data_IF_377265000700
#
_entry.id   IF_377265000700
#
_cell.length_a   1.000
_cell.length_b   1.000
_cell.length_c   1.000
_cell.angle_alpha   90.00
_cell.angle_beta   90.00
_cell.angle_gamma   90.00
#
_symmetry.space_group_name_H-M   'P 1'
#
loop_
_entity.id
_entity.type
_entity.pdbx_description
1 polymer ?
#
# COMPACT_ATOMS: atom_id res chain seq x y z
N UNK A 1 -25.02 19.01 -30.86
CA UNK A 1 -25.26 18.21 -29.88
C UNK A 1 -25.45 16.94 -30.55
N UNK A 2 -24.75 15.85 -30.32
CA UNK A 2 -24.21 15.41 -28.89
C UNK A 2 -23.15 14.90 -28.87
N UNK A 3 -22.21 14.93 -28.81
CA UNK A 3 -20.82 13.77 -29.09
C UNK A 3 -20.89 12.61 -27.86
N UNK A 4 -20.90 11.39 -28.75
CA UNK A 4 -21.22 10.18 -27.67
C UNK A 4 -19.75 9.86 -27.34
N UNK A 5 -18.94 9.91 -26.32
CA UNK A 5 -18.39 9.23 -25.80
C UNK A 5 -17.95 8.09 -26.12
N UNK A 6 -16.68 7.49 -26.27
CA UNK A 6 -16.17 6.10 -26.77
C UNK A 6 -15.61 5.58 -24.96
N UNK A 7 -16.47 4.17 -25.57
CA UNK A 7 -15.99 3.37 -24.55
C UNK A 7 -14.50 2.87 -24.66
N UNK A 8 -13.84 3.30 -23.59
CA UNK A 8 -12.71 3.20 -23.60
C UNK A 8 -12.65 1.78 -23.11
N UNK A 9 -11.79 0.70 -24.09
CA UNK A 9 -11.33 -0.23 -23.82
C UNK A 9 -9.67 -0.27 -24.03
N UNK A 10 -9.92 -0.74 -22.35
CA UNK A 10 -8.00 -0.71 -21.89
C UNK A 10 -8.57 -1.43 -20.64
N UNK A 11 -8.66 -2.75 -20.49
CA UNK A 11 -8.70 -3.16 -19.23
C UNK A 11 -8.34 -4.45 -19.14
N UNK A 12 -7.12 -4.97 -20.02
CA UNK A 12 -6.25 -6.13 -20.26
C UNK A 12 -4.46 -5.78 -19.98
N UNK A 13 -4.17 -4.93 -19.15
CA UNK A 13 -2.81 -4.39 -18.94
C UNK A 13 -2.22 -4.92 -17.93
N UNK A 14 -1.21 -6.19 -17.62
CA UNK A 14 -0.56 -6.70 -16.59
C UNK A 14 -0.59 -6.13 -15.16
N UNK A 15 -1.78 -6.42 -14.55
CA UNK A 15 -1.75 -6.91 -12.89
C UNK A 15 -1.03 -8.36 -13.16
N UNK A 16 0.06 -7.76 -13.09
CA UNK A 16 1.16 -8.94 -12.12
C UNK A 16 0.00 -8.90 -10.28
N UNK A 17 -1.03 -9.26 -10.20
CA UNK A 17 -1.50 -9.39 -8.84
C UNK A 17 -0.88 -10.80 -8.09
N UNK A 18 -0.72 -10.51 -6.83
CA UNK A 18 -0.62 -11.98 -6.33
C UNK A 18 -1.23 -13.07 -7.10
N UNK A 19 -0.75 -13.90 -7.48
CA UNK A 19 -1.16 -15.05 -8.01
C UNK A 19 -1.43 -15.95 -6.25
N UNK A 20 -2.48 -15.36 -5.53
CA UNK A 20 -2.94 -16.19 -4.27
C UNK A 20 -3.12 -17.83 -5.02
N UNK A 21 -2.23 -18.56 -5.09
CA UNK A 21 -2.75 -19.98 -4.84
C UNK A 21 -3.46 -20.55 -4.14
N UNK A 22 -4.52 -20.42 -4.40
CA UNK A 22 -5.89 -20.84 -3.39
C UNK A 22 -5.27 -22.42 -2.58
N UNK A 23 -4.33 -22.15 -1.66
CA UNK A 23 -3.43 -22.86 -0.51
C UNK A 23 -4.97 -22.39 -0.14
N UNK A 24 -5.51 -23.19 0.51
CA UNK A 24 -7.45 -23.05 1.43
C UNK A 24 -6.40 -22.85 3.06
N UNK A 25 -7.03 -21.90 4.23
CA UNK A 25 -6.62 -21.63 5.11
C UNK A 25 -6.28 -22.49 6.32
N UNK A 26 -4.66 -22.46 6.31
CA UNK A 26 -4.11 -23.44 6.99
C UNK A 26 -4.56 -23.16 8.82
N UNK A 27 -3.81 -23.59 9.29
CA UNK A 27 -4.11 -24.14 10.56
C UNK A 27 -3.61 -22.80 11.46
N UNK A 28 -2.41 -22.10 11.16
CA UNK A 28 -2.14 -20.91 11.51
C UNK A 28 -2.68 -19.68 10.76
N UNK A 29 -3.52 -20.01 10.01
CA UNK A 29 -4.30 -18.79 9.55
C UNK A 29 -5.50 -18.86 10.16
N UNK A 30 -5.78 -19.57 10.74
CA UNK A 30 -7.10 -20.00 11.99
C UNK A 30 -6.81 -19.27 13.39
N UNK A 31 -5.74 -19.74 13.82
CA UNK A 31 -4.89 -19.58 14.97
C UNK A 31 -4.86 -17.66 15.01
N UNK A 32 -4.18 -17.28 13.61
CA UNK A 32 -4.12 -15.39 13.49
C UNK A 32 -5.63 -14.99 13.42
N UNK A 33 -6.78 -15.55 12.96
CA UNK A 33 -8.52 -15.04 12.93
C UNK A 33 -8.80 -15.08 14.14
N UNK A 34 -8.06 -16.10 15.08
CA UNK A 34 -8.90 -16.41 16.61
C UNK A 34 -8.20 -15.35 17.27
N UNK A 35 -6.95 -15.28 17.60
CA UNK A 35 -6.26 -14.08 18.15
C UNK A 35 -6.70 -12.68 17.81
N UNK A 36 -6.63 -12.23 16.23
CA UNK A 36 -7.38 -11.14 15.39
C UNK A 36 -8.81 -11.12 16.21
N UNK A 37 -9.31 -12.02 16.11
CA UNK A 37 -10.78 -12.32 16.91
C UNK A 37 -11.41 -11.29 17.93
N UNK A 38 -10.34 -11.72 19.13
CA UNK A 38 -10.01 -11.50 20.60
C UNK A 38 -9.75 -10.07 20.60
N UNK A 39 -8.96 -9.61 19.79
CA UNK A 39 -8.32 -7.82 20.17
C UNK A 39 -9.55 -7.02 20.57
N UNK A 40 -9.49 -6.19 21.31
CA UNK A 40 -10.00 -5.61 22.02
C UNK A 40 -9.37 -3.81 21.26
N UNK A 41 -10.66 -2.45 21.43
CA UNK A 41 -10.88 -1.46 20.51
C UNK A 41 -9.79 -0.99 21.85
N UNK A 42 -9.72 -1.08 23.20
CA UNK A 42 -8.65 -0.76 24.41
C UNK A 42 -7.11 -0.97 23.57
N UNK A 43 -6.67 -2.29 22.80
CA UNK A 43 -5.18 -2.25 22.84
C UNK A 43 -5.34 -1.84 21.17
N UNK A 44 -6.23 -1.55 20.96
CA UNK A 44 -5.62 -0.74 19.55
C UNK A 44 -5.41 0.96 19.63
N UNK A 45 -6.25 1.40 20.90
CA UNK A 45 -5.68 2.74 21.28
C UNK A 45 -4.89 2.78 21.96
N UNK A 46 -3.76 2.32 22.38
CA UNK A 46 -2.69 1.81 23.22
C UNK A 46 -1.45 1.82 22.16
N UNK A 47 -1.75 0.83 20.97
CA UNK A 47 -0.69 1.58 19.22
C UNK A 47 -1.49 2.34 18.95
N UNK A 48 -1.80 3.07 19.11
CA UNK A 48 -2.16 4.10 18.03
C UNK A 48 -0.46 5.07 17.92
N UNK A 49 -0.54 5.66 16.86
CA UNK A 49 0.07 6.99 16.55
C UNK A 49 -0.65 7.91 15.10
N UNK A 50 -0.45 8.97 15.73
CA UNK A 50 -0.96 10.41 15.03
C UNK A 50 0.05 10.30 13.50
N UNK A 51 -0.30 10.31 12.48
CA UNK A 51 -0.29 10.58 10.61
C UNK A 51 -0.49 12.01 10.77
N UNK A 52 0.68 13.15 10.81
CA UNK A 52 0.34 14.50 11.06
C UNK A 52 0.26 14.86 9.56
N UNK A 53 -0.55 15.88 9.79
CA UNK A 53 -0.62 16.93 8.26
C UNK A 53 0.49 16.93 7.89
N UNK A 54 0.86 17.28 6.52
CA UNK A 54 2.02 18.10 6.02
C UNK A 54 2.95 16.66 5.86
N UNK A 55 2.64 15.45 6.33
CA UNK A 55 3.45 14.32 5.99
C UNK A 55 3.97 14.06 4.67
N UNK A 56 5.35 13.91 4.38
CA UNK A 56 5.51 13.43 2.78
C UNK A 56 5.74 11.70 3.04
N UNK A 57 4.95 11.20 2.17
CA UNK A 57 5.08 9.92 1.80
C UNK A 57 5.21 9.68 0.01
N UNK A 58 5.17 8.33 -0.14
CA UNK A 58 5.68 8.01 -1.36
C UNK A 58 4.44 6.87 -1.99
N UNK A 59 4.57 6.67 -3.28
CA UNK A 59 3.58 5.94 -3.75
C UNK A 59 4.30 5.64 -5.28
N UNK A 60 4.42 4.79 -5.65
CA UNK A 60 4.59 4.36 -7.32
C UNK A 60 3.87 3.59 -7.52
N UNK A 61 3.88 3.49 -8.73
CA UNK A 61 2.30 3.30 -9.99
C UNK A 61 2.49 2.88 -11.22
N UNK A 62 1.93 2.08 -11.99
CA UNK A 62 2.23 2.23 -13.16
C UNK A 62 1.42 3.42 -13.66
N UNK A 63 1.91 4.61 -15.03
CA UNK A 63 0.99 5.17 -15.62
C UNK A 63 0.91 6.83 -14.63
N UNK A 64 0.81 7.66 -15.28
CA UNK A 64 0.35 8.96 -14.40
C UNK A 64 -1.46 9.38 -13.94
N UNK A 65 -1.82 8.19 -14.70
CA UNK A 65 -3.72 8.43 -13.79
C UNK A 65 -3.47 9.76 -13.33
N UNK A 66 -4.29 10.50 -14.54
CA UNK A 66 -4.19 11.64 -14.46
C UNK A 66 -3.68 12.81 -14.09
N UNK A 67 -2.35 12.56 -13.68
CA UNK A 67 -1.37 13.66 -12.69
C UNK A 67 -1.82 13.21 -11.45
N UNK A 68 -2.56 12.31 -11.02
CA UNK A 68 -2.57 11.89 -9.48
C UNK A 68 -1.97 10.55 -8.68
N UNK A 69 -1.46 10.33 -8.04
CA UNK A 69 -0.87 9.52 -7.26
C UNK A 69 -1.88 9.18 -5.79
N UNK A 70 -2.80 9.95 -5.72
CA UNK A 70 -4.03 9.69 -4.38
C UNK A 70 -5.27 9.16 -5.61
N UNK A 71 -5.41 7.97 -4.96
CA UNK A 71 -6.78 7.23 -5.10
C UNK A 71 -6.85 6.04 -4.48
N UNK A 72 -7.96 6.12 -3.75
CA UNK A 72 -8.31 4.67 -2.83
C UNK A 72 -8.84 3.86 -3.88
N UNK A 73 -7.96 2.40 -3.69
CA UNK A 73 -8.99 1.34 -4.65
C UNK A 73 -9.95 0.87 -4.15
N UNK A 74 -10.84 0.94 -4.14
CA UNK A 74 -12.44 0.22 -3.57
C UNK A 74 -12.09 -1.80 -3.94
N UNK A 75 -11.86 -1.82 -5.12
CA UNK A 75 -11.63 -3.13 -5.52
C UNK A 75 -10.43 -3.84 -4.63
N UNK A 76 -10.74 -3.92 -3.38
CA UNK A 76 -9.32 -4.65 -2.26
C UNK A 76 -9.79 -5.70 -2.59
N UNK A 77 -10.23 -6.99 -3.21
CA UNK A 77 -10.61 -8.70 -3.36
C UNK A 77 -8.79 -8.84 -3.36
N UNK A 78 -7.93 -8.73 -3.75
CA UNK A 78 -6.36 -9.18 -3.14
C UNK A 78 -5.55 -7.66 -2.94
N UNK A 79 -6.00 -6.97 -2.02
CA UNK A 79 -5.20 -5.76 -1.21
C UNK A 79 -5.07 -6.60 0.27
N UNK A 80 -3.85 -6.77 0.64
CA UNK A 80 -3.54 -6.80 2.38
C UNK A 80 -4.09 -5.79 3.07
N UNK A 81 -4.79 -5.81 4.05
CA UNK A 81 -5.40 -4.82 4.70
C UNK A 81 -6.45 -3.88 4.17
N UNK A 82 -7.21 -4.23 2.50
CA UNK A 82 -7.78 -3.63 2.29
C UNK A 82 -9.33 -4.03 3.24
N UNK A 83 -10.30 -2.70 3.06
CA UNK A 83 -11.31 -2.61 3.90
C UNK A 83 -12.88 -3.87 2.52
N UNK A 84 -13.27 -4.56 2.58
CA UNK A 84 -14.74 -5.28 2.43
C UNK A 84 -15.99 -4.76 2.36
N UNK A 85 -15.89 -3.56 2.79
CA UNK A 85 -16.96 -2.68 3.06
C UNK A 85 -18.24 -2.29 2.26
N UNK A 86 -17.23 -2.73 1.30
CA UNK A 86 -18.04 -1.61 -0.40
C UNK A 86 -18.01 -0.10 -0.34
N UNK A 87 -17.79 0.43 0.62
CA UNK A 87 -17.56 2.09 0.94
C UNK A 87 -16.31 2.58 0.68
N UNK A 88 -15.17 2.19 1.50
CA UNK A 88 -13.88 2.71 2.09
C UNK A 88 -12.67 1.94 0.59
N UNK A 89 -12.29 2.71 0.13
CA UNK A 89 -11.07 2.46 -0.41
C UNK A 89 -9.91 2.17 0.28
N UNK A 90 -8.61 1.63 -0.47
CA UNK A 90 -7.39 1.32 0.59
C UNK A 90 -6.48 1.96 -0.60
N UNK A 91 -5.28 2.87 0.11
CA UNK A 91 -4.16 3.69 -0.79
C UNK A 91 -3.10 3.10 0.30
N UNK A 92 -2.15 2.27 -0.19
CA UNK A 92 -0.52 2.27 0.53
C UNK A 92 0.47 2.77 -0.40
N UNK A 93 1.26 3.38 0.83
CA UNK A 93 2.34 4.29 1.15
C UNK A 93 3.39 4.03 1.41
N UNK A 94 4.51 4.27 0.98
CA UNK A 94 5.89 3.88 1.95
C UNK A 94 6.20 5.52 2.32
N UNK A 95 7.44 5.19 3.58
CA UNK A 95 7.90 6.42 3.74
C UNK A 95 9.26 6.86 2.99
N UNK A 96 9.40 5.92 1.87
CA UNK A 96 11.03 6.41 0.85
C UNK A 96 10.70 5.78 -0.32
N UNK A 97 11.09 6.42 -0.98
CA UNK A 97 11.05 6.01 -2.44
C UNK A 97 11.57 4.59 -2.70
N UNK A 98 12.31 3.64 -1.95
CA UNK A 98 13.31 2.85 -2.13
C UNK A 98 12.22 1.53 -1.80
N UNK A 99 11.62 1.56 -0.45
CA UNK A 99 10.36 0.93 -0.06
C UNK A 99 9.42 0.70 -1.53
N UNK A 100 9.25 1.99 -1.76
CA UNK A 100 8.04 1.77 -2.68
C UNK A 100 8.40 1.31 -4.08
N UNK A 101 9.94 0.97 -4.34
CA UNK A 101 9.63 0.61 -5.77
C UNK A 101 10.21 -1.05 -5.36
N UNK A 102 10.80 -1.14 -4.06
CA UNK A 102 11.13 -2.62 -3.62
C UNK A 102 9.70 -3.24 -3.00
N UNK A 103 8.48 -3.06 -3.17
CA UNK A 103 6.86 -3.11 -2.96
C UNK A 103 6.80 -3.65 -4.40
N UNK A 104 6.49 -2.68 -4.87
CA UNK A 104 5.81 -2.62 -6.36
C UNK A 104 6.97 -4.33 -7.08
N UNK A 105 8.15 -4.23 -6.87
CA UNK A 105 8.98 -4.71 -8.16
C UNK A 105 9.39 -5.99 -7.50
N UNK A 106 8.88 -6.83 -6.28
CA UNK A 106 9.22 -7.50 -5.56
C UNK A 106 9.43 -8.94 -6.67
N UNK A 107 8.40 -8.97 -7.29
CA UNK A 107 8.56 -10.50 -7.72
C UNK A 107 8.60 -10.16 -9.10
N UNK A 108 9.59 -9.25 -9.65
CA UNK A 108 10.21 -8.79 -10.77
C UNK A 108 11.70 -9.21 -10.54
N UNK A 109 12.21 -10.23 -11.85
CA UNK A 109 13.57 -10.61 -11.76
C UNK A 109 14.58 -9.46 -12.59
N UNK A 110 13.72 -8.27 -13.04
CA UNK A 110 14.56 -7.44 -13.38
C UNK A 110 13.89 -6.07 -14.23
N UNK A 111 14.85 -5.26 -14.82
CA UNK A 111 13.60 -4.69 -15.75
C UNK A 111 14.50 -3.48 -17.34
N UNK A 112 13.82 -3.22 -17.82
CA UNK A 112 14.30 -2.54 -18.87
C UNK A 112 14.34 -1.03 -18.80
N UNK A 113 15.24 -0.27 -18.95
CA UNK A 113 15.27 1.18 -18.92
C UNK A 113 13.80 1.67 -19.41
N UNK A 114 13.50 1.41 -20.63
CA UNK A 114 12.05 1.60 -21.45
C UNK A 114 10.50 1.60 -20.36
N UNK A 115 11.12 0.33 -19.43
CA UNK A 115 10.14 0.40 -18.37
C UNK A 115 9.62 1.64 -17.56
N UNK A 116 11.07 1.64 -17.11
CA UNK A 116 11.07 3.03 -16.01
C UNK A 116 10.25 4.19 -16.60
N UNK A 117 9.98 4.68 -17.88
CA UNK A 117 9.21 5.40 -18.32
C UNK A 117 7.71 5.21 -17.56
N UNK A 118 7.53 3.84 -17.93
CA UNK A 118 5.83 3.40 -17.58
C UNK A 118 5.53 3.31 -15.80
N UNK A 119 6.83 3.51 -15.04
CA UNK A 119 6.51 3.66 -13.69
C UNK A 119 6.60 5.19 -12.97
N UNK A 120 5.49 5.78 -12.46
CA UNK A 120 5.40 7.25 -11.63
C UNK A 120 5.42 7.02 -10.49
N UNK A 121 6.36 7.42 -9.90
CA UNK A 121 7.06 8.32 -8.55
C UNK A 121 6.01 9.17 -8.29
N UNK A 122 4.80 8.85 -7.30
CA UNK A 122 4.53 10.26 -6.59
C UNK A 122 4.70 10.60 -5.26
N UNK A 123 5.18 11.56 -4.95
CA UNK A 123 4.95 12.27 -3.60
C UNK A 123 3.94 12.97 -3.05
N UNK A 124 2.96 12.13 -2.21
CA UNK A 124 1.53 12.65 -1.61
C UNK A 124 2.22 12.79 -0.07
N UNK A 125 0.91 13.89 -0.14
CA UNK A 125 1.31 15.02 1.19
C UNK A 125 0.06 14.69 1.70
N UNK A 126 -0.25 14.28 3.12
CA UNK A 126 -1.11 14.48 4.10
C UNK A 126 -1.77 14.88 4.17
N UNK A 127 -3.22 15.96 4.61
CA UNK A 127 -3.57 17.19 4.20
C UNK A 127 -4.09 17.05 6.07
N UNK A 128 -4.33 16.08 6.48
CA UNK A 128 -5.15 16.26 8.14
C UNK A 128 -4.46 15.00 8.96
N UNK A 129 -4.65 15.44 10.46
CA UNK A 129 -3.84 14.42 10.90
C UNK A 129 -4.73 13.34 10.88
N UNK A 130 -4.38 11.92 10.90
CA UNK A 130 -4.81 10.74 10.70
C UNK A 130 -4.47 10.04 12.03
N UNK A 131 -5.21 9.07 12.60
CA UNK A 131 -5.29 8.17 13.37
C UNK A 131 -4.53 6.94 12.74
N UNK A 132 -3.47 6.86 13.26
CA UNK A 132 -3.23 5.60 12.26
C UNK A 132 -2.63 4.20 13.32
N UNK A 133 -2.66 2.98 13.17
CA UNK A 133 -2.49 1.90 14.27
C UNK A 133 -0.90 1.43 13.74
N UNK A 134 -0.22 1.28 14.76
CA UNK A 134 1.37 0.92 14.74
C UNK A 134 0.82 -0.41 14.89
N UNK A 135 1.33 -1.28 13.84
CA UNK A 135 1.25 -3.07 13.46
C UNK A 135 2.48 -3.52 14.55
N UNK A 136 3.49 -3.07 14.68
CA UNK A 136 4.54 -3.23 15.09
C UNK A 136 4.47 -3.41 16.52
N UNK A 137 4.04 -2.18 16.83
CA UNK A 137 3.75 -1.98 18.52
C UNK A 137 2.16 -3.09 19.01
N UNK A 138 1.22 -3.24 17.93
CA UNK A 138 0.39 -4.08 18.46
C UNK A 138 1.14 -5.89 18.32
N UNK A 139 1.74 -6.31 17.60
CA UNK A 139 2.80 -7.23 18.15
C UNK A 139 3.16 -7.27 19.46
N UNK A 140 4.12 -6.01 19.42
CA UNK A 140 4.79 -5.78 20.84
C UNK A 140 4.26 -6.26 22.26
N UNK A 141 2.63 -5.79 22.05
CA UNK A 141 1.60 -5.94 23.23
C UNK A 141 1.01 -6.96 23.20
N UNK A 142 0.94 -7.67 22.32
CA UNK A 142 0.02 -9.03 22.15
C UNK A 142 0.60 -10.23 22.26
N UNK A 143 -0.02 -11.18 22.10
CA UNK A 143 -0.07 -12.68 21.23
C UNK A 143 0.04 -12.79 20.21
N UNK A 144 -0.07 -11.76 19.20
CA UNK A 144 0.39 -11.79 17.56
C UNK A 144 1.97 -11.78 17.31
N UNK A 145 2.00 -12.47 16.09
CA UNK A 145 3.43 -12.60 15.40
C UNK A 145 3.70 -11.81 14.41
N UNK A 146 4.89 -11.17 13.83
CA UNK A 146 4.46 -10.93 12.65
C UNK A 146 4.64 -11.64 11.07
N UNK A 147 4.46 -13.22 11.72
CA UNK A 147 4.28 -14.23 10.71
C UNK A 147 2.95 -14.47 10.71
N UNK A 148 1.60 -13.92 11.71
CA UNK A 148 0.50 -13.95 11.30
C UNK A 148 -0.15 -12.62 10.65
N UNK A 149 0.61 -11.70 11.01
CA UNK A 149 -0.08 -10.93 10.06
C UNK A 149 0.44 -10.23 8.75
N UNK A 150 1.43 -11.15 8.26
CA UNK A 150 2.20 -10.89 6.95
C UNK A 150 1.64 -12.08 5.65
N UNK A 151 1.05 -13.04 6.51
CA UNK A 151 0.29 -14.08 5.62
C UNK A 151 -0.13 -13.78 4.23
N UNK A 152 -0.11 -14.65 3.96
CA UNK A 152 -0.51 -14.61 1.96
C UNK A 152 -2.19 -14.68 1.71
N UNK A 153 -2.97 -15.41 2.85
CA UNK A 153 -4.56 -15.41 3.38
C UNK A 153 -5.30 -14.07 3.38
N UNK A 154 -5.48 -13.18 2.60
CA UNK A 154 -6.10 -12.23 2.70
C UNK A 154 -7.33 -12.24 3.76
N UNK A 155 -7.96 -12.93 4.05
CA UNK A 155 -8.94 -13.23 4.88
C UNK A 155 -8.58 -12.63 6.23
N UNK A 156 -7.28 -12.68 6.64
CA UNK A 156 -6.67 -12.57 7.89
C UNK A 156 -6.26 -11.26 8.06
N UNK A 157 -5.65 -10.82 7.09
CA UNK A 157 -4.81 -9.31 6.79
C UNK A 157 -6.25 -8.22 6.85
N UNK A 158 -7.54 -8.41 5.79
CA UNK A 158 -8.64 -7.79 6.13
C UNK A 158 -9.06 -8.08 7.38
N UNK A 159 -9.14 -8.92 7.92
CA UNK A 159 -10.15 -8.80 9.54
C UNK A 159 -9.48 -7.93 10.37
N UNK A 160 -7.67 -7.94 10.61
CA UNK A 160 -7.16 -6.78 11.22
C UNK A 160 -8.04 -5.48 10.61
N UNK A 161 -8.15 -5.04 9.53
CA UNK A 161 -7.91 -3.78 9.01
C UNK A 161 -9.46 -3.44 9.52
N UNK A 162 -10.75 -4.00 9.02
CA UNK A 162 -11.65 -4.32 9.38
C UNK A 162 -12.23 -4.04 10.74
N UNK A 163 -11.43 -4.73 11.61
CA UNK A 163 -11.31 -4.61 13.47
C UNK A 163 -10.59 -2.66 13.85
N UNK A 164 -9.74 -2.43 13.04
CA UNK A 164 -8.97 -1.55 13.29
C UNK A 164 -10.27 -0.08 12.76
N UNK A 165 -9.97 -0.35 11.70
CA UNK A 165 -11.33 1.24 11.22
C UNK A 165 -11.93 0.64 11.94
N UNK A 166 -13.09 -0.27 11.98
CA UNK A 166 -14.15 -0.15 13.55
C UNK A 166 -14.20 0.45 14.39
N UNK A 167 -12.62 0.64 14.90
CA UNK A 167 -12.60 1.50 16.15
C UNK A 167 -11.92 2.59 16.25
N UNK A 168 -12.09 3.23 14.96
CA UNK A 168 -12.02 4.50 14.31
C UNK A 168 -10.64 5.35 13.75
N UNK A 169 -9.71 4.28 13.28
CA UNK A 169 -8.85 4.71 12.95
C UNK A 169 -8.87 5.09 11.29
N UNK A 170 -7.98 5.49 10.61
CA UNK A 170 -8.31 5.99 9.60
C UNK A 170 -7.28 5.14 8.34
N UNK A 171 -6.29 4.50 8.96
CA UNK A 171 -5.23 3.64 8.37
C UNK A 171 -4.49 2.90 9.24
N UNK A 172 -3.46 2.14 8.86
CA UNK A 172 -2.25 1.57 9.43
C UNK A 172 -0.71 1.43 9.29
N UNK A 173 -0.06 1.71 10.02
CA UNK A 173 1.56 1.69 9.57
C UNK A 173 2.12 0.53 9.98
N UNK A 174 2.49 -0.73 9.00
CA UNK A 174 2.77 -1.77 8.81
C UNK A 174 4.10 -1.96 8.22
N UNK A 175 4.77 -3.03 8.74
CA UNK A 175 6.49 -3.29 8.04
C UNK A 175 6.14 -3.92 7.04
N UNK A 176 6.75 -3.67 5.91
CA UNK A 176 6.75 -4.28 4.57
C UNK A 176 7.09 -5.65 4.87
N UNK A 177 6.59 -6.91 4.54
CA UNK A 177 6.95 -8.03 3.87
C UNK A 177 7.95 -8.28 3.06
N UNK A 178 8.48 -7.32 2.50
CA UNK A 178 9.80 -8.02 1.59
C UNK A 178 10.80 -6.08 2.03
N UNK A 179 11.00 -5.27 2.81
CA UNK A 179 12.16 -4.88 3.45
C UNK A 179 11.88 -4.78 4.86
N UNK A 180 10.67 -5.14 5.49
CA UNK A 180 10.84 -4.76 7.25
C UNK A 180 10.23 -3.44 7.30
N UNK A 181 10.66 -2.53 6.43
CA UNK A 181 10.32 -1.12 6.39
C UNK A 181 8.94 -0.88 6.86
N UNK A 182 8.88 0.74 7.92
CA UNK A 182 7.93 0.74 8.19
C UNK A 182 6.86 1.29 6.51
N UNK A 183 5.67 0.86 5.70
CA UNK A 183 4.59 0.96 5.25
C UNK A 183 3.35 1.44 5.62
N UNK A 184 2.42 2.29 5.37
CA UNK A 184 1.51 2.64 5.70
C UNK A 184 -0.14 2.24 4.69
N UNK A 185 -1.07 1.62 4.96
CA UNK A 185 -2.04 1.70 4.57
C UNK A 185 -3.21 2.92 4.49
N UNK A 186 -3.70 3.34 4.31
CA UNK A 186 -5.00 4.74 4.65
C UNK A 186 -6.32 4.19 4.17
N UNK A 187 -7.65 4.25 4.72
CA UNK A 187 -9.07 4.30 4.43
C UNK A 187 -9.98 5.45 3.84
N UNK A 188 -10.78 5.62 2.68
CA UNK A 188 -11.12 6.33 2.75
C UNK A 188 -12.37 6.38 1.87
N UNK A 189 -13.25 7.05 2.01
CA UNK A 189 -14.82 6.59 0.96
C UNK A 189 -14.78 7.83 -0.27
N UNK A 190 -13.88 8.23 -0.26
CA UNK A 190 -13.94 9.47 -1.27
C UNK A 190 -12.23 8.59 -2.02
N UNK A 191 -12.63 7.89 -3.23
CA UNK A 191 -11.41 7.23 -4.16
C UNK A 191 -10.85 8.73 -4.92
N UNK A 192 -11.28 9.68 -4.94
CA UNK A 192 -9.98 10.98 -5.02
C UNK A 192 -8.96 11.46 -3.94
N UNK A 193 -9.19 10.62 -2.36
CA UNK A 193 -8.59 11.30 -1.39
C UNK A 193 -9.46 11.95 -1.38
N UNK A 194 -10.18 13.19 -1.34
CA UNK A 194 -10.29 14.43 -1.49
C UNK A 194 -10.21 14.60 0.73
N UNK A 195 -9.78 16.34 1.20
CA UNK A 195 -9.25 16.53 2.39
C UNK A 195 -8.77 15.11 3.12
N UNK A 196 -7.92 14.12 2.60
CA UNK A 196 -6.94 13.59 3.12
C UNK A 196 -5.72 13.61 2.90
N UNK A 197 -5.54 13.53 1.82
CA UNK A 197 -4.05 13.32 1.31
C UNK A 197 -4.21 13.98 -0.85
N UNK A 198 -2.98 14.58 -0.84
CA UNK A 198 -2.82 15.26 -2.29
C UNK A 198 -1.57 14.80 -2.92
N UNK A 199 -1.28 14.82 -4.39
CA UNK A 199 -0.22 14.30 -4.89
C UNK A 199 0.14 16.15 -5.00
N UNK A 200 1.48 16.39 -4.67
CA UNK A 200 2.62 16.91 -4.70
C UNK A 200 3.35 17.56 -5.87
N UNK A 201 3.84 16.20 -6.12
CA UNK A 201 4.39 15.85 -7.58
C UNK A 201 4.00 14.56 -7.77
N UNK A 202 4.53 14.06 -9.57
CA UNK A 202 4.58 12.78 -10.07
C UNK A 202 5.75 12.89 -11.19
N UNK A 203 6.67 11.85 -11.04
CA UNK A 203 8.15 11.92 -11.79
C UNK A 203 8.34 10.47 -12.25
N UNK A 204 8.32 10.17 -13.71
CA UNK A 204 8.75 8.89 -14.45
C UNK A 204 9.69 8.42 -13.52
N UNK A 205 10.36 7.26 -12.96
CA UNK A 205 11.81 6.38 -12.85
C UNK A 205 12.57 6.75 -13.88
N UNK A 206 12.30 6.97 -14.64
CA UNK A 206 13.49 7.08 -15.75
C UNK A 206 13.74 8.59 -15.82
N UNK A 207 13.25 9.59 -14.89
CA UNK A 207 13.41 11.19 -14.67
C UNK A 207 13.84 11.46 -13.08
N UNK A 208 13.44 10.35 -12.32
CA UNK A 208 13.59 10.35 -11.00
C UNK A 208 14.82 10.10 -10.32
N UNK A 209 15.11 11.26 -9.10
CA UNK A 209 16.25 11.34 -8.30
C UNK A 209 16.04 11.11 -7.68
N UNK A 210 16.65 10.45 -6.01
CA UNK A 210 16.33 11.17 -4.85
C UNK A 210 17.91 10.81 -4.27
N UNK A 211 18.19 11.71 -3.48
CA UNK A 211 19.17 11.66 -2.58
C UNK A 211 20.58 11.69 -3.61
N UNK A 212 20.48 12.40 -4.70
CA UNK A 212 21.52 12.35 -5.81
C UNK A 212 21.39 11.07 -6.38
N UNK A 213 21.06 10.16 -6.62
CA UNK A 213 21.00 8.82 -6.84
C UNK A 213 19.71 8.77 -8.24
N UNK A 214 20.27 7.85 -9.23
CA UNK A 214 18.91 8.32 -10.59
C UNK A 214 18.12 6.80 -9.80
N UNK A 215 16.95 6.63 -10.31
CA UNK A 215 16.17 5.37 -9.98
C UNK A 215 17.03 4.24 -10.48
N UNK A 216 17.20 4.13 -11.73
CA UNK A 216 17.90 2.92 -12.13
C UNK A 216 18.99 2.54 -11.13
N UNK A 217 19.92 3.59 -10.43
CA UNK A 217 21.03 3.14 -10.05
C UNK A 217 20.37 2.68 -8.38
N UNK A 218 19.32 3.20 -7.81
CA UNK A 218 18.79 2.62 -6.40
C UNK A 218 18.62 1.70 -6.81
N UNK A 219 17.75 1.01 -8.06
CA UNK A 219 17.05 -0.38 -8.24
C UNK A 219 18.35 -1.16 -8.44
N UNK A 220 19.41 -0.97 -8.67
CA UNK A 220 20.43 -1.77 -9.67
C UNK A 220 21.50 -1.98 -7.93
N UNK A 221 21.77 -0.82 -7.03
CA UNK A 221 22.68 -1.05 -6.49
C UNK A 221 22.37 -1.20 -5.06
N UNK A 222 21.04 -0.94 -5.03
CA UNK A 222 20.64 -0.98 -3.42
C UNK A 222 19.31 -1.85 -3.05
N UNK A 223 18.50 -2.34 -3.97
CA UNK A 223 17.62 -3.06 -4.18
C UNK A 223 17.84 -4.61 -4.88
N UNK A 224 18.80 -4.33 -5.73
CA UNK A 224 19.58 -5.75 -6.56
C UNK A 224 17.99 -5.95 -7.60
N UNK A 225 17.66 -5.30 -8.40
CA UNK A 225 16.85 -5.17 -9.13
C UNK A 225 17.50 -5.13 -10.43
N UNK A 226 18.10 -5.45 -11.46
CA UNK A 226 18.12 -5.34 -12.71
C UNK A 226 17.54 -4.58 -13.75
N UNK A 227 18.52 -3.57 -14.36
CA UNK A 227 18.28 -2.59 -14.72
C UNK A 227 18.61 -2.96 -16.47
N UNK A 228 18.71 -3.21 -17.29
CA UNK A 228 18.87 -3.55 -18.50
C UNK A 228 18.58 -2.46 -20.04
N UNK A 229 19.77 -1.97 -20.87
CA UNK A 229 19.23 -1.13 -21.63
C UNK A 229 17.67 -1.78 -22.72
#
# INVERSE_FOLDING_TARGET
MCLKSGENLNDDTNQTVEASENAGMNEQDKIALDKIGKLQGAQFQHCEMTETAGTELFRLQVGSHGGSSVFFNRNGTDCRYSLNDGVNGSMYLARTPDTAMKEVFQHKKGLRESDLDNYIMGKVIIEKDIRVLQVSKLIKSSDLTLHELTTATRAVTQLLAEKVHSAGFGGMEFPSNVTGDPCLVLWHDDPAGTGLATTRSQTSLSQFEYQGKEAADILVYELGIPVEE
#
